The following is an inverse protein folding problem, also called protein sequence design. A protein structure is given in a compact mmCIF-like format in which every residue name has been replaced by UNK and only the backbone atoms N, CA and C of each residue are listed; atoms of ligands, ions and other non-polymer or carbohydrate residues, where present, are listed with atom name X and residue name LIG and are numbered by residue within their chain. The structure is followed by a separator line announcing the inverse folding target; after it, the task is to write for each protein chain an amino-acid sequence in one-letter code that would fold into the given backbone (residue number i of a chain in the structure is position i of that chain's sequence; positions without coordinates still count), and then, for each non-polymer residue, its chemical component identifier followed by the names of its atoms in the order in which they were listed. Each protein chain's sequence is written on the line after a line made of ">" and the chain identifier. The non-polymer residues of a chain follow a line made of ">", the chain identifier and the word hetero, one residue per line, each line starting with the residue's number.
data_IF_280239143724
#
_entry.id   IF_280239143724
#
_cell.length_a   1.000
_cell.length_b   1.000
_cell.length_c   1.000
_cell.angle_alpha   90.00
_cell.angle_beta   90.00
_cell.angle_gamma   90.00
#
_symmetry.space_group_name_H-M   'P 1'
#
loop_
_entity.id
_entity.type
_entity.pdbx_description
1 polymer ?
#
# COMPACT_ATOMS: atom_id res chain seq x y z
N UNK A 1 27.54 45.98 29.74
CA UNK A 1 27.74 44.67 28.82
C UNK A 1 27.26 43.54 29.73
N UNK A 2 26.01 43.02 29.87
CA UNK A 2 25.60 41.96 31.03
C UNK A 2 24.95 41.04 30.03
N UNK A 3 25.79 39.89 29.61
CA UNK A 3 25.38 38.77 29.02
C UNK A 3 24.75 37.95 29.73
N UNK A 4 23.23 38.65 29.96
CA UNK A 4 22.36 37.18 30.55
C UNK A 4 22.46 35.83 29.75
N UNK A 5 22.69 35.00 30.09
CA UNK A 5 22.98 33.41 29.93
C UNK A 5 21.67 33.12 29.72
N UNK A 6 20.78 33.22 28.62
CA UNK A 6 19.62 32.11 28.46
C UNK A 6 19.41 30.77 28.65
N UNK A 7 18.72 30.19 29.99
CA UNK A 7 18.63 28.87 30.47
C UNK A 7 17.91 28.10 28.84
N UNK A 8 19.34 27.20 28.99
CA UNK A 8 18.59 25.69 28.14
C UNK A 8 17.43 25.15 28.61
N UNK A 9 16.51 25.42 28.40
CA UNK A 9 15.04 24.29 28.28
C UNK A 9 15.63 22.63 28.09
N UNK A 10 15.97 21.79 28.72
CA UNK A 10 16.45 20.83 28.67
C UNK A 10 14.38 19.65 28.04
N UNK A 11 14.58 19.65 26.75
CA UNK A 11 13.55 18.88 25.94
C UNK A 11 13.10 17.83 26.58
N UNK A 12 12.12 17.67 27.96
CA UNK A 12 11.87 16.85 28.42
C UNK A 12 10.51 16.57 26.82
N UNK A 13 11.16 15.06 26.09
CA UNK A 13 10.26 14.57 25.19
C UNK A 13 8.95 14.22 25.61
N UNK A 14 7.79 14.54 26.03
CA UNK A 14 6.94 13.99 26.79
C UNK A 14 6.04 13.42 25.81
N UNK A 15 6.58 11.75 26.72
CA UNK A 15 6.34 10.50 25.88
C UNK A 15 4.11 10.42 25.71
N UNK A 16 3.92 10.28 24.22
CA UNK A 16 2.42 10.62 24.06
C UNK A 16 2.23 9.30 24.73
N UNK A 17 0.79 9.45 25.00
CA UNK A 17 -0.16 8.46 25.41
C UNK A 17 -0.20 7.51 24.75
N UNK A 18 -0.15 6.22 25.11
CA UNK A 18 -0.67 4.99 24.19
C UNK A 18 -2.20 4.76 23.21
N UNK A 19 -3.38 5.75 24.51
CA UNK A 19 -4.50 5.88 23.73
C UNK A 19 -4.42 7.26 22.10
N UNK A 20 -2.99 8.25 22.31
CA UNK A 20 -3.33 8.86 20.98
C UNK A 20 -2.19 7.57 19.82
N UNK A 21 -1.29 6.79 19.88
CA UNK A 21 -1.10 5.73 19.26
C UNK A 21 -1.97 4.79 18.87
N UNK A 22 -3.11 4.67 19.56
CA UNK A 22 -4.48 3.65 19.10
C UNK A 22 -5.05 4.65 18.17
N UNK A 23 -4.94 5.87 18.43
CA UNK A 23 -5.82 6.82 17.75
C UNK A 23 -5.15 7.18 16.03
N UNK A 24 -3.61 7.51 16.02
CA UNK A 24 -3.07 7.20 14.64
C UNK A 24 -3.63 5.90 13.95
N UNK A 25 -3.25 4.55 14.65
CA UNK A 25 -3.80 3.75 13.68
C UNK A 25 -4.78 3.33 13.36
N UNK A 26 -5.76 3.43 13.10
CA UNK A 26 -7.22 3.54 12.18
C UNK A 26 -6.81 3.99 11.03
N UNK A 27 -5.70 4.68 10.43
CA UNK A 27 -5.49 4.39 8.89
C UNK A 27 -5.00 2.93 8.03
N UNK A 28 -4.33 2.63 9.47
CA UNK A 28 -3.22 1.36 9.41
C UNK A 28 -4.62 0.30 8.51
N UNK A 29 -5.58 0.25 9.65
CA UNK A 29 -6.62 -1.05 9.34
C UNK A 29 -7.21 -0.40 7.85
N UNK A 30 -7.38 0.12 7.67
CA UNK A 30 -7.94 0.87 6.12
C UNK A 30 -6.71 0.59 4.88
N UNK A 31 -5.22 0.52 5.14
CA UNK A 31 -3.96 0.38 4.31
C UNK A 31 -4.41 -1.01 4.46
N UNK A 32 -4.86 -2.07 5.32
CA UNK A 32 -4.40 -3.14 6.07
C UNK A 32 -5.61 -4.24 5.11
N UNK A 33 -6.65 -3.73 5.02
CA UNK A 33 -7.83 -3.90 4.37
C UNK A 33 -7.75 -3.86 2.65
N UNK A 34 -7.81 -2.51 2.37
CA UNK A 34 -6.86 -2.20 0.58
C UNK A 34 -6.08 -3.26 0.42
N UNK A 35 -5.25 -3.13 1.13
CA UNK A 35 -3.65 -4.00 1.05
C UNK A 35 -3.81 -5.32 1.34
N UNK A 36 -5.03 -5.82 1.47
CA UNK A 36 -4.87 -7.21 1.92
C UNK A 36 -6.00 -7.82 0.39
N UNK A 37 -6.76 -6.59 0.23
CA UNK A 37 -7.41 -7.08 -1.31
C UNK A 37 -6.21 -6.92 -2.53
N UNK A 38 -5.56 -5.77 -2.74
CA UNK A 38 -4.85 -5.38 -3.87
C UNK A 38 -3.77 -6.53 -3.29
N UNK A 39 -3.18 -7.10 -2.32
CA UNK A 39 -2.45 -7.84 -2.28
C UNK A 39 -2.88 -9.31 -2.53
N UNK A 40 -3.92 -9.23 -2.75
CA UNK A 40 -4.33 -10.99 -3.03
C UNK A 40 -4.34 -10.52 -4.72
N UNK A 41 -4.64 -9.97 -5.31
CA UNK A 41 -4.76 -9.72 -6.41
C UNK A 41 -3.33 -9.44 -7.56
N UNK A 42 -2.29 -8.78 -6.76
CA UNK A 42 -1.08 -8.68 -7.00
C UNK A 42 -0.33 -9.91 -6.66
N UNK A 43 -0.41 -10.63 -5.64
CA UNK A 43 0.14 -12.24 -5.54
C UNK A 43 -0.33 -13.18 -6.76
N UNK A 44 -1.93 -13.22 -7.03
CA UNK A 44 -2.17 -13.70 -8.03
C UNK A 44 -1.23 -13.79 -9.69
N UNK A 45 -1.77 -12.42 -9.85
CA UNK A 45 -0.82 -11.93 -11.00
C UNK A 45 0.89 -12.87 -10.88
N UNK A 46 1.59 -12.44 -9.56
CA UNK A 46 2.74 -12.80 -9.46
C UNK A 46 2.91 -14.57 -9.72
N UNK A 47 1.92 -15.35 -9.11
CA UNK A 47 1.60 -16.62 -9.26
C UNK A 47 1.70 -17.22 -10.94
N UNK A 48 0.65 -16.14 -11.81
CA UNK A 48 0.15 -16.53 -13.38
C UNK A 48 1.63 -16.16 -13.79
N UNK A 49 2.48 -15.10 -13.73
CA UNK A 49 3.80 -14.78 -14.24
C UNK A 49 4.90 -15.51 -13.95
N UNK A 50 5.05 -16.35 -12.63
CA UNK A 50 5.86 -16.93 -12.08
C UNK A 50 5.43 -18.16 -13.45
N UNK A 51 4.24 -19.06 -13.19
CA UNK A 51 3.97 -19.93 -14.57
C UNK A 51 4.44 -19.52 -16.27
N UNK A 52 4.17 -18.30 -16.31
CA UNK A 52 4.45 -17.74 -17.36
C UNK A 52 6.18 -17.68 -17.67
N UNK A 53 6.82 -17.24 -16.83
CA UNK A 53 8.54 -17.68 -17.18
C UNK A 53 8.73 -19.01 -17.13
N UNK A 54 8.43 -19.72 -16.32
CA UNK A 54 9.01 -21.08 -16.45
C UNK A 54 8.11 -21.79 -17.67
N UNK A 55 7.40 -21.15 -18.53
CA UNK A 55 6.77 -21.54 -20.07
C UNK A 55 8.09 -21.57 -20.96
N UNK A 56 7.73 -22.32 -22.26
CA UNK A 56 9.00 -22.51 -23.17
C UNK A 56 8.70 -21.16 -24.25
N UNK A 57 8.50 -20.23 -23.97
CA UNK A 57 8.08 -18.97 -24.62
C UNK A 57 9.03 -18.21 -25.06
N UNK A 58 9.26 -17.28 -26.26
CA UNK A 58 10.61 -16.29 -25.99
C UNK A 58 10.68 -15.45 -25.36
N UNK A 59 11.61 -14.97 -24.87
CA UNK A 59 11.87 -13.96 -23.78
C UNK A 59 11.02 -12.57 -23.79
N UNK A 60 11.41 -12.28 -25.16
CA UNK A 60 10.38 -10.84 -25.43
C UNK A 60 8.77 -11.25 -24.95
N UNK A 61 8.22 -12.54 -25.43
CA UNK A 61 6.30 -12.66 -25.28
C UNK A 61 6.64 -12.87 -23.70
N UNK A 62 6.86 -13.44 -22.92
CA UNK A 62 7.48 -13.81 -21.28
C UNK A 62 7.07 -12.28 -20.43
N UNK A 63 7.87 -11.28 -21.22
CA UNK A 63 8.12 -10.19 -20.64
C UNK A 63 6.62 -9.37 -21.12
N UNK A 64 6.12 -9.04 -22.02
CA UNK A 64 5.04 -8.67 -22.43
C UNK A 64 3.81 -9.48 -22.14
N UNK A 65 3.81 -10.42 -22.05
CA UNK A 65 2.80 -11.04 -21.01
C UNK A 65 2.75 -10.69 -19.53
N UNK A 66 3.90 -10.47 -19.05
CA UNK A 66 3.67 -10.05 -17.41
C UNK A 66 3.41 -9.09 -17.05
N UNK A 67 3.83 -7.75 -18.04
CA UNK A 67 3.48 -6.30 -18.19
C UNK A 67 1.95 -6.76 -18.52
N UNK A 68 1.17 -6.87 -19.47
CA UNK A 68 -0.46 -7.02 -19.46
C UNK A 68 -1.03 -7.58 -17.91
N UNK A 69 -0.23 -8.56 -17.76
CA UNK A 69 -0.75 -9.41 -16.77
C UNK A 69 -1.08 -8.79 -14.89
N UNK A 70 0.67 -7.49 -15.26
CA UNK A 70 -0.04 -6.50 -14.18
C UNK A 70 -0.75 -5.48 -14.21
N UNK A 71 -0.88 -5.75 -15.58
CA UNK A 71 -1.93 -4.33 -15.99
C UNK A 71 -3.43 -4.27 -15.96
N UNK A 72 -3.91 -5.77 -16.31
CA UNK A 72 -4.61 -6.27 -16.16
C UNK A 72 -5.06 -6.37 -14.10
N UNK A 73 -4.40 -6.82 -13.45
CA UNK A 73 -4.58 -6.50 -12.14
C UNK A 73 -4.46 -5.55 -11.80
N UNK A 74 -4.00 -4.20 -12.14
CA UNK A 74 -4.36 -2.63 -12.07
C UNK A 74 -5.87 -2.03 -12.42
N UNK A 75 -6.19 -2.82 -13.46
CA UNK A 75 -7.23 -2.70 -14.01
C UNK A 75 -8.48 -3.26 -13.25
N UNK A 76 -8.39 -4.44 -13.39
CA UNK A 76 -9.60 -5.46 -11.91
C UNK A 76 -9.65 -4.97 -10.97
N UNK A 77 -8.52 -4.37 -10.03
CA UNK A 77 -8.51 -3.60 -9.28
C UNK A 77 -9.12 -1.96 -8.82
N UNK A 78 -8.89 -1.16 -9.98
CA UNK A 78 -9.95 -0.49 -10.42
C UNK A 78 -11.56 -0.57 -10.20
N UNK A 79 -11.50 -1.65 -11.11
CA UNK A 79 -13.21 -2.12 -11.84
C UNK A 79 -13.75 -2.50 -10.62
N UNK A 80 -13.14 -2.94 -9.42
CA UNK A 80 -14.03 -3.42 -8.33
C UNK A 80 -13.95 -2.50 -7.17
N UNK A 81 -12.97 -1.34 -6.99
CA UNK A 81 -13.26 -0.06 -6.24
C UNK A 81 -14.15 0.84 -7.03
N UNK A 82 -14.94 0.89 -8.33
CA UNK A 82 -15.50 1.61 -9.10
C UNK A 82 -17.38 1.13 -9.02
N UNK A 83 -16.98 -0.44 -8.76
CA UNK A 83 -18.30 -1.38 -8.73
C UNK A 83 -18.71 -1.37 -7.13
N UNK A 84 -17.30 -1.20 -6.26
CA UNK A 84 -18.29 -0.69 -4.72
C UNK A 84 -18.52 0.63 -4.49
N UNK A 85 -17.89 1.60 -4.92
CA UNK A 85 -18.37 2.73 -5.03
C UNK A 85 -19.28 3.03 -5.46
N UNK A 86 -19.61 2.73 -6.58
CA UNK A 86 -21.34 2.69 -7.63
C UNK A 86 -22.37 2.78 -6.61
N UNK A 87 -22.21 1.14 -6.11
CA UNK A 87 -23.30 0.38 -4.74
C UNK A 87 -23.41 1.31 -3.98
N UNK A 88 -22.53 2.15 -3.50
CA UNK A 88 -22.85 3.00 -1.97
C UNK A 88 -23.01 4.25 -2.52
N UNK A 89 -22.95 4.54 -3.66
CA UNK A 89 -23.45 5.97 -4.31
C UNK A 89 -24.27 6.55 -5.02
N UNK A 90 -25.50 5.10 -4.83
CA UNK A 90 -26.74 5.11 -5.28
C UNK A 90 -27.98 5.08 -4.36
#
# INVERSE_FOLDING_TARGET
>A
MNEEAKPRQSENKEKLPTSAYIMCGWPLVLVFVGGALGGGLGGAAFAINFEIYKSRLPVAVKVILNILTGLSAVILWLVIGTYIHAKFSG
#
